data_IF_812814053990
#
_entry.id   IF_812814053990
#
_cell.length_a   1.000
_cell.length_b   1.000
_cell.length_c   1.000
_cell.angle_alpha   90.00
_cell.angle_beta   90.00
_cell.angle_gamma   90.00
#
_symmetry.space_group_name_H-M   'P 1'
#
loop_
_entity.id
_entity.type
_entity.pdbx_description
1 polymer ?
#
# COMPACT_ATOMS: atom_id res chain seq x y z
N UNK A 1 12.22 -14.62 23.11
CA UNK A 1 11.77 -15.57 21.76
C UNK A 1 9.67 -16.14 21.91
N UNK A 2 9.24 -15.55 21.44
CA UNK A 2 7.81 -15.27 21.31
C UNK A 2 6.68 -14.27 21.29
N UNK A 3 6.90 -13.49 20.41
CA UNK A 3 6.16 -12.10 20.01
C UNK A 3 6.25 -11.75 18.32
N UNK A 4 6.68 -12.27 17.55
CA UNK A 4 6.56 -11.91 16.57
C UNK A 4 5.81 -13.06 15.47
N UNK A 5 5.23 -13.72 15.70
CA UNK A 5 3.54 -14.89 15.36
C UNK A 5 2.44 -14.56 15.43
N UNK A 6 2.43 -14.49 17.00
CA UNK A 6 0.89 -13.40 17.64
C UNK A 6 0.40 -12.40 17.03
N UNK A 7 1.25 -11.20 16.53
CA UNK A 7 1.22 -9.70 15.63
C UNK A 7 0.58 -10.37 14.24
N UNK A 8 1.05 -11.47 13.63
CA UNK A 8 0.97 -11.50 12.55
C UNK A 8 -0.49 -11.89 11.97
N UNK A 9 -1.19 -12.79 12.49
CA UNK A 9 -2.23 -13.69 12.41
C UNK A 9 -3.73 -12.36 12.82
N UNK A 10 -3.37 -11.42 13.61
CA UNK A 10 -4.42 -10.66 14.02
C UNK A 10 -4.58 -9.46 13.47
N UNK A 11 -3.74 -9.92 12.25
CA UNK A 11 -3.69 -8.53 10.64
C UNK A 11 -4.49 -9.03 9.35
N UNK A 12 -4.25 -10.20 9.73
CA UNK A 12 -5.22 -10.59 8.26
C UNK A 12 -6.65 -10.34 7.90
N UNK A 13 -6.67 -9.52 6.72
CA UNK A 13 -7.87 -9.62 6.25
C UNK A 13 -8.64 -10.75 5.96
N UNK A 14 -8.12 -11.16 5.59
CA UNK A 14 -8.57 -12.89 4.69
C UNK A 14 -8.51 -13.76 5.70
N UNK A 15 -9.27 -15.26 5.43
CA UNK A 15 -9.72 -16.18 6.16
C UNK A 15 -8.17 -16.82 6.13
N UNK A 16 -7.73 -17.74 6.81
CA UNK A 16 -6.43 -18.36 6.65
C UNK A 16 -6.26 -19.34 5.43
N UNK A 17 -6.84 -19.71 5.01
CA UNK A 17 -6.82 -20.75 3.55
C UNK A 17 -6.73 -19.48 2.00
N UNK A 18 -6.90 -18.66 2.02
CA UNK A 18 -7.03 -17.73 1.05
C UNK A 18 -6.02 -16.90 1.17
N UNK A 19 -5.55 -16.16 2.85
CA UNK A 19 -4.12 -16.00 3.16
C UNK A 19 -3.12 -16.67 2.71
N UNK A 20 -2.97 -17.89 2.64
CA UNK A 20 -1.96 -19.22 2.47
C UNK A 20 -2.08 -19.51 0.72
N UNK A 21 -3.31 -19.20 0.35
CA UNK A 21 -3.39 -19.29 -1.50
C UNK A 21 -2.47 -17.76 -2.23
N UNK A 22 -2.77 -16.62 -1.54
CA UNK A 22 -2.23 -15.35 -1.65
C UNK A 22 -0.50 -15.14 -1.32
N UNK A 23 -0.32 -15.93 -0.26
CA UNK A 23 1.12 -16.11 0.43
C UNK A 23 1.99 -16.76 -1.02
N UNK A 24 1.19 -18.02 -1.10
CA UNK A 24 1.95 -18.50 -2.23
C UNK A 24 2.15 -17.90 -3.71
N UNK A 25 1.07 -17.26 -4.12
CA UNK A 25 1.22 -16.82 -5.50
C UNK A 25 2.24 -15.41 -5.31
N UNK A 26 2.26 -14.63 -4.00
CA UNK A 26 3.42 -13.84 -3.99
C UNK A 26 5.05 -14.27 -4.06
N UNK A 27 5.44 -15.62 -3.34
CA UNK A 27 6.31 -16.54 -3.40
C UNK A 27 6.74 -16.60 -5.01
N UNK A 28 5.88 -16.91 -5.95
CA UNK A 28 6.15 -17.00 -7.17
C UNK A 28 5.66 -15.80 -7.99
N UNK A 29 5.73 -15.14 -7.57
CA UNK A 29 5.36 -13.70 -8.51
C UNK A 29 6.91 -13.30 -9.57
N UNK A 30 7.67 -13.64 -9.23
CA UNK A 30 9.21 -13.30 -10.02
C UNK A 30 9.84 -14.72 -9.85
N UNK A 31 10.28 -15.69 -10.05
CA UNK A 31 10.86 -16.92 -10.24
C UNK A 31 12.01 -16.23 -10.37
N UNK A 32 13.56 -16.60 -9.94
CA UNK A 32 14.51 -16.07 -9.41
C UNK A 32 15.51 -17.18 -10.02
N UNK A 33 15.91 -17.52 -11.11
CA UNK A 33 16.56 -18.25 -12.00
C UNK A 33 18.18 -18.77 -11.29
N UNK A 34 18.77 -19.80 -11.32
CA UNK A 34 20.30 -19.89 -11.09
C UNK A 34 21.22 -19.47 -12.04
N UNK A 35 20.63 -18.76 -12.97
CA UNK A 35 21.73 -17.95 -13.74
C UNK A 35 21.41 -16.35 -13.77
N UNK A 36 20.36 -16.07 -12.81
CA UNK A 36 20.51 -14.53 -12.02
C UNK A 36 21.37 -13.98 -11.43
N UNK A 37 22.44 -12.76 -12.09
CA UNK A 37 23.64 -12.06 -11.08
C UNK A 37 22.94 -12.33 -9.80
N UNK A 38 24.04 -12.77 -8.76
CA UNK A 38 23.69 -12.75 -7.65
C UNK A 38 23.24 -11.91 -6.78
N UNK A 39 23.92 -10.90 -6.56
CA UNK A 39 23.75 -9.67 -6.19
C UNK A 39 22.11 -9.35 -6.36
N UNK A 40 21.42 -9.35 -7.44
CA UNK A 40 20.07 -8.93 -7.98
C UNK A 40 18.91 -9.98 -7.70
N UNK A 41 19.87 -11.62 -7.65
CA UNK A 41 19.05 -12.54 -6.98
C UNK A 41 18.63 -12.19 -5.61
N UNK A 42 19.42 -11.80 -5.07
CA UNK A 42 19.47 -11.57 -3.80
C UNK A 42 18.76 -10.67 -3.03
N UNK A 43 18.54 -9.54 -3.90
CA UNK A 43 17.78 -8.44 -3.56
C UNK A 43 16.07 -8.82 -3.56
N UNK A 44 16.31 -9.24 -4.79
CA UNK A 44 14.80 -9.82 -5.13
C UNK A 44 14.30 -10.76 -4.16
N UNK A 45 14.88 -11.87 -3.84
CA UNK A 45 14.51 -12.99 -2.68
C UNK A 45 14.59 -12.31 -0.99
N UNK A 46 15.32 -11.56 -0.99
CA UNK A 46 15.24 -10.36 0.44
C UNK A 46 13.92 -9.99 0.68
N UNK A 47 13.48 -9.24 -0.30
CA UNK A 47 11.76 -8.78 -0.54
C UNK A 47 10.84 -9.71 -0.49
N UNK A 48 11.22 -10.84 -1.44
CA UNK A 48 9.68 -11.96 -0.99
C UNK A 48 9.98 -12.95 0.02
N UNK A 49 11.03 -12.74 0.36
CA UNK A 49 11.26 -13.52 1.98
C UNK A 49 10.44 -12.84 3.55
N UNK A 50 10.31 -10.79 2.96
CA UNK A 50 9.48 -10.52 3.60
C UNK A 50 8.33 -9.66 3.38
N UNK A 51 7.31 -10.62 2.98
CA UNK A 51 6.32 -9.67 2.48
C UNK A 51 5.74 -8.45 3.11
N UNK A 52 6.02 -8.35 4.32
CA UNK A 52 5.06 -7.67 5.72
C UNK A 52 3.64 -7.96 5.93
N UNK A 53 2.45 -7.22 5.65
CA UNK A 53 1.24 -7.38 6.31
C UNK A 53 0.68 -7.97 4.84
N UNK A 54 0.80 -7.48 3.75
CA UNK A 54 0.22 -7.71 2.79
C UNK A 54 -1.23 -7.06 2.72
N UNK A 55 -1.45 -5.94 3.22
CA UNK A 55 -2.88 -5.56 3.71
C UNK A 55 -3.83 -4.96 2.36
N UNK A 56 -2.66 -4.24 0.91
CA UNK A 56 -2.87 -3.67 -0.05
C UNK A 56 -2.92 -4.97 -1.03
N UNK A 57 -2.56 -6.24 -0.95
CA UNK A 57 -2.68 -7.11 -1.68
C UNK A 57 -4.56 -7.99 -1.24
N UNK A 58 -4.61 -8.06 0.10
CA UNK A 58 -5.77 -8.66 0.91
C UNK A 58 -6.96 -7.74 0.35
N UNK A 59 -6.84 -6.43 0.29
CA UNK A 59 -7.85 -5.97 0.27
C UNK A 59 -8.33 -5.74 -2.01
N UNK A 60 -7.12 -6.20 -2.57
CA UNK A 60 -7.23 -6.20 -4.12
C UNK A 60 -7.93 -7.51 -4.51
N UNK A 61 -7.73 -8.74 -3.50
CA UNK A 61 -7.96 -9.70 -3.64
C UNK A 61 -9.28 -10.13 -3.22
N UNK A 62 -9.96 -9.69 -2.02
CA UNK A 62 -11.25 -9.59 -1.41
C UNK A 62 -12.33 -8.86 -2.42
N UNK A 63 -11.80 -7.48 -3.20
CA UNK A 63 -12.85 -6.53 -4.16
C UNK A 63 -13.09 -8.18 -5.40
N UNK A 64 -11.81 -8.40 -5.75
CA UNK A 64 -12.15 -9.28 -6.87
C UNK A 64 -12.64 -10.10 -6.53
N UNK A 65 -12.94 -11.24 -5.79
CA UNK A 65 -13.44 -12.24 -5.40
C UNK A 65 -14.79 -11.82 -5.25
N UNK A 66 -15.01 -11.16 -4.78
CA UNK A 66 -16.75 -9.99 -4.45
C UNK A 66 -17.43 -9.50 -5.34
N UNK A 67 -16.18 -9.21 -6.51
CA UNK A 67 -17.27 -8.68 -7.81
C UNK A 67 -17.63 -10.10 -9.01
N UNK A 68 -17.08 -11.26 -8.62
CA UNK A 68 -16.92 -12.20 -9.33
C UNK A 68 -15.87 -12.73 -9.88
N UNK A 69 -14.56 -12.36 -9.66
CA UNK A 69 -13.37 -12.40 -9.97
C UNK A 69 -13.25 -14.49 -10.20
N UNK A 70 -12.80 -14.88 -10.28
CA UNK A 70 -11.77 -16.31 -10.08
C UNK A 70 -10.79 -15.84 -9.15
N UNK A 71 -10.87 -16.65 -8.05
CA UNK A 71 -9.73 -17.32 -7.02
C UNK A 71 -7.99 -16.58 -8.16
N UNK A 72 -8.24 -17.56 -9.04
CA UNK A 72 -6.52 -17.11 -9.68
C UNK A 72 -6.12 -15.62 -10.12
N UNK A 73 -7.48 -15.29 -10.75
CA UNK A 73 -7.37 -13.92 -11.32
C UNK A 73 -7.08 -12.42 -10.33
N UNK A 74 -7.97 -13.15 -9.34
CA UNK A 74 -8.08 -11.90 -7.84
C UNK A 74 -6.29 -12.01 -7.23
N UNK A 75 -5.74 -13.80 -6.79
CA UNK A 75 -4.62 -13.74 -6.80
C UNK A 75 -3.56 -13.08 -7.59
N UNK A 76 -3.45 -13.08 -8.72
CA UNK A 76 -3.08 -12.26 -9.67
C UNK A 76 -2.73 -10.65 -9.82
N UNK A 77 -4.41 -10.31 -9.74
CA UNK A 77 -4.05 -8.96 -9.65
C UNK A 77 -3.79 -8.35 -8.20
N UNK A 78 -3.90 -9.03 -7.22
CA UNK A 78 -3.33 -8.90 -5.99
C UNK A 78 -2.01 -8.72 -5.86
N UNK A 79 -0.99 -9.79 -6.52
CA UNK A 79 0.02 -9.81 -6.60
C UNK A 79 1.16 -8.68 -7.27
N UNK A 80 -0.11 -8.58 -8.57
CA UNK A 80 0.77 -6.71 -9.21
C UNK A 80 0.36 -5.90 -8.31
N UNK A 81 -0.76 -5.47 -7.17
CA UNK A 81 -0.55 -4.43 -6.35
C UNK A 81 0.67 -4.49 -5.23
N UNK A 82 1.01 -5.72 -5.03
CA UNK A 82 2.04 -6.01 -4.22
C UNK A 82 3.46 -5.50 -4.61
N UNK A 83 3.46 -6.24 -5.94
CA UNK A 83 4.70 -5.86 -6.73
C UNK A 83 4.80 -4.14 -7.19
N UNK A 84 4.17 -3.07 -7.11
CA UNK A 84 3.97 -2.34 -7.48
C UNK A 84 4.32 -1.73 -6.29
N UNK A 85 3.97 -1.98 -5.00
CA UNK A 85 4.27 -1.72 -3.59
C UNK A 85 5.64 -1.60 -3.11
N UNK A 86 6.28 -3.56 -3.09
CA UNK A 86 7.48 -3.74 -3.24
C UNK A 86 8.30 -3.03 -3.85
N UNK A 87 8.15 -2.17 -5.38
CA UNK A 87 8.86 -1.54 -5.95
C UNK A 87 8.72 0.27 -5.63
N UNK A 88 8.01 0.39 -5.20
CA UNK A 88 7.68 1.52 -4.73
C UNK A 88 8.81 2.01 -2.93
N UNK A 89 8.48 0.76 -2.14
CA UNK A 89 9.45 0.84 -1.01
C UNK A 89 11.08 0.37 -1.32
N UNK A 90 11.47 -0.35 -2.25
CA UNK A 90 13.19 -0.44 -3.19
C UNK A 90 13.49 1.34 -3.45
N UNK A 91 12.58 2.09 -3.88
CA UNK A 91 13.37 2.98 -4.56
C UNK A 91 12.71 3.83 -3.44
N UNK A 92 12.12 3.83 -1.95
CA UNK A 92 12.48 5.09 -1.12
C UNK A 92 13.29 5.18 -0.13
N UNK A 93 13.56 3.56 0.08
CA UNK A 93 14.84 3.55 0.71
C UNK A 93 16.23 3.64 0.00
N UNK A 94 16.33 4.26 -1.23
CA UNK A 94 17.41 4.63 -1.71
C UNK A 94 18.01 5.60 -1.00
N UNK A 95 20.02 5.74 -1.21
CA UNK A 95 20.50 7.11 -0.83
C UNK A 95 19.95 8.42 -1.42
N UNK A 96 19.49 8.36 -2.87
CA UNK A 96 18.79 9.49 -3.32
C UNK A 96 17.60 10.09 -2.90
N UNK A 97 16.91 9.07 -2.29
CA UNK A 97 15.06 9.39 -1.95
C UNK A 97 15.43 9.51 0.06
N UNK A 98 15.06 8.17 0.74
CA UNK A 98 14.57 7.78 2.07
C UNK A 98 15.94 7.53 2.82
N UNK A 99 17.09 7.35 2.23
CA UNK A 99 18.40 6.77 2.73
C UNK A 99 17.96 5.53 3.83
N UNK A 100 16.97 4.91 4.23
CA UNK A 100 16.75 4.41 5.03
C UNK A 100 17.88 2.98 5.04
N UNK A 101 18.29 2.66 6.42
CA UNK A 101 18.96 1.89 6.74
C UNK A 101 18.36 0.51 7.00
N UNK A 102 16.83 0.29 7.30
CA UNK A 102 16.17 -0.76 7.89
C UNK A 102 14.84 -0.57 7.08
N UNK A 103 14.40 -1.96 6.66
CA UNK A 103 12.63 -1.96 5.80
C UNK A 103 11.95 -3.25 6.98
N UNK A 104 10.99 -3.41 7.73
CA UNK A 104 10.35 -4.41 8.10
C UNK A 104 11.41 -5.09 8.99
N UNK A 105 11.94 -4.53 9.52
CA UNK A 105 13.34 -5.06 10.87
C UNK A 105 14.21 -5.74 10.16
N UNK A 106 14.86 -5.53 9.11
CA UNK A 106 16.18 -6.13 8.15
C UNK A 106 16.42 -4.68 7.94
N UNK A 107 17.90 -4.92 7.14
CA UNK A 107 18.43 -3.96 6.82
C UNK A 107 17.97 -3.92 5.12
N UNK A 108 17.88 -2.26 4.26
CA UNK A 108 17.80 -2.10 3.18
C UNK A 108 17.92 -2.54 2.64
N UNK A 109 17.58 -2.93 1.25
CA UNK A 109 18.07 -3.93 -0.11
C UNK A 109 19.33 -3.30 -0.46
N UNK A 110 19.75 -1.82 -0.33
CA UNK A 110 20.63 -1.47 -1.32
C UNK A 110 21.64 -1.34 -0.29
N UNK A 111 21.60 -1.17 1.30
CA UNK A 111 22.32 -1.49 2.31
C UNK A 111 23.34 -3.10 1.97
N UNK A 112 22.56 -4.11 1.87
CA UNK A 112 22.72 -5.72 1.53
C UNK A 112 23.31 -5.59 0.27
N UNK A 113 23.04 -5.11 -0.92
CA UNK A 113 22.97 -5.74 -1.64
C UNK A 113 23.71 -4.71 -3.16
N UNK A 114 23.41 -3.76 -2.42
CA UNK A 114 23.99 -2.12 -3.05
C UNK A 114 23.08 -1.64 -4.31
N UNK A 115 23.24 0.04 -4.59
CA UNK A 115 22.07 0.68 -4.95
C UNK A 115 21.06 -0.26 -6.13
N UNK A 116 22.66 -0.38 -7.16
CA UNK A 116 22.14 -0.79 -8.92
C UNK A 116 21.13 -2.14 -8.29
N UNK A 117 21.29 -3.22 -7.47
CA UNK A 117 20.62 -4.31 -7.17
C UNK A 117 19.20 -4.22 -6.60
N UNK A 118 19.38 -3.35 -6.18
CA UNK A 118 18.31 -2.79 -5.67
C UNK A 118 17.22 -1.60 -6.38
N UNK A 119 17.64 -0.88 -7.63
CA UNK A 119 17.07 -0.63 -8.48
C UNK A 119 16.75 -1.05 -9.55
N UNK A 120 17.58 -2.27 -10.13
CA UNK A 120 17.15 -3.50 -10.67
C UNK A 120 16.14 -4.34 -10.32
N UNK A 121 16.09 -4.42 -9.17
CA UNK A 121 14.92 -5.38 -8.53
C UNK A 121 13.74 -4.61 -8.44
N UNK A 122 13.70 -3.07 -8.02
CA UNK A 122 12.74 -2.26 -8.01
C UNK A 122 11.97 -2.49 -9.80
N UNK A 123 12.51 -2.00 -10.60
CA UNK A 123 12.57 -2.46 -11.94
C UNK A 123 11.83 -4.02 -12.84
N UNK A 124 12.22 -5.02 -11.89
CA UNK A 124 11.69 -6.38 -12.29
C UNK A 124 10.62 -6.41 -11.03
N UNK A 125 10.24 -5.77 -10.10
CA UNK A 125 9.23 -5.83 -9.59
C UNK A 125 7.48 -4.84 -10.59
N UNK A 126 7.67 -4.19 -10.53
CA UNK A 126 7.50 -2.86 -12.17
C UNK A 126 6.85 -3.27 -12.94
N UNK A 127 7.77 -4.30 -13.69
CA UNK A 127 7.80 -4.84 -15.05
C UNK A 127 6.67 -6.00 -14.66
N UNK A 128 7.00 -7.09 -13.85
CA UNK A 128 6.23 -8.08 -13.29
C UNK A 128 4.79 -7.96 -13.10
N UNK A 129 4.92 -6.28 -11.97
CA UNK A 129 3.49 -6.33 -11.66
C UNK A 129 2.57 -5.91 -12.79
N UNK A 130 3.13 -5.10 -13.95
CA UNK A 130 1.91 -4.77 -15.48
C UNK A 130 2.11 -6.33 -16.17
N UNK A 131 3.08 -7.23 -15.96
CA UNK A 131 2.74 -8.97 -16.81
C UNK A 131 1.65 -9.44 -16.17
N UNK A 132 1.39 -9.37 -14.62
CA UNK A 132 -0.03 -10.03 -14.00
C UNK A 132 -1.14 -8.97 -14.08
N UNK A 133 -0.81 -7.89 -14.52
CA UNK A 133 -2.21 -7.12 -14.66
C UNK A 133 -2.75 -7.81 -16.18
N UNK A 134 -1.70 -7.46 -17.12
CA UNK A 134 -1.73 -7.68 -19.09
C UNK A 134 -2.54 -9.22 -18.67
N UNK A 135 -1.97 -10.34 -18.10
CA UNK A 135 -2.51 -11.58 -17.84
C UNK A 135 -4.07 -11.64 -17.35
N UNK A 136 -4.37 -11.01 -16.42
CA UNK A 136 -5.66 -10.68 -15.89
C UNK A 136 -7.07 -9.88 -17.18
N UNK A 137 -6.12 -9.29 -18.00
CA UNK A 137 -7.03 -8.79 -19.24
C UNK A 137 -7.00 -9.07 -20.18
N UNK A 138 -6.75 -10.51 -20.79
CA UNK A 138 -6.78 -11.38 -21.72
C UNK A 138 -7.75 -11.22 -22.14
N UNK A 139 -8.71 -11.87 -21.54
CA UNK A 139 -10.45 -12.15 -21.64
C UNK A 139 -11.48 -10.73 -22.01
N UNK A 140 -10.75 -9.64 -21.25
CA UNK A 140 -11.67 -8.47 -21.35
C UNK A 140 -12.22 -8.03 -22.84
N UNK A 141 -13.31 -7.34 -22.67
CA UNK A 141 -14.02 -6.22 -23.92
C UNK A 141 -12.73 -5.06 -24.28
N UNK A 142 -12.37 -4.41 -25.44
CA UNK A 142 -11.06 -3.48 -25.04
C UNK A 142 -11.82 -2.10 -24.96
N UNK A 143 -12.91 -2.07 -24.61
CA UNK A 143 -13.12 -0.78 -23.68
C UNK A 143 -12.77 -0.97 -22.17
N UNK A 144 -12.83 -1.91 -21.58
CA UNK A 144 -12.38 -2.40 -20.12
C UNK A 144 -11.01 -2.32 -20.02
N UNK A 145 -10.09 -2.90 -21.19
CA UNK A 145 -8.76 -3.17 -21.26
C UNK A 145 -8.61 -1.21 -21.11
N UNK A 146 -8.90 -0.73 -21.67
CA UNK A 146 -8.61 0.75 -21.99
C UNK A 146 -8.90 1.85 -20.56
N UNK A 147 -9.68 1.13 -19.49
CA UNK A 147 -10.28 1.92 -18.61
C UNK A 147 -8.91 1.43 -17.31
N UNK A 148 -9.41 0.04 -17.60
CA UNK A 148 -7.72 -0.28 -16.68
C UNK A 148 -6.93 0.44 -17.26
N UNK A 149 -6.45 0.48 -17.93
CA UNK A 149 -5.11 1.29 -18.49
C UNK A 149 -4.77 2.34 -17.91
N UNK A 150 -6.23 3.48 -17.98
CA UNK A 150 -5.93 5.22 -17.49
C UNK A 150 -6.25 4.65 -16.20
N UNK A 151 -6.77 3.87 -15.54
CA UNK A 151 -6.17 3.78 -14.36
C UNK A 151 -4.62 3.72 -13.77
N UNK A 152 -4.54 2.77 -14.20
CA UNK A 152 -2.61 2.73 -14.04
C UNK A 152 -1.81 4.20 -14.21
N UNK A 153 -2.07 4.25 -15.56
CA UNK A 153 -1.64 6.03 -15.69
C UNK A 153 -1.90 6.94 -14.45
N UNK A 154 -3.01 6.86 -14.18
CA UNK A 154 -3.29 8.35 -13.37
C UNK A 154 -2.68 7.27 -11.69
N UNK A 155 -2.50 6.01 -11.43
CA UNK A 155 -2.26 5.90 -10.08
C UNK A 155 -0.69 5.67 -9.89
N UNK A 156 0.09 5.47 -11.27
CA UNK A 156 1.32 4.79 -11.30
C UNK A 156 2.51 5.88 -12.46
N UNK A 157 1.15 6.23 -13.59
CA UNK A 157 2.37 7.48 -13.92
C UNK A 157 2.85 8.47 -12.87
N UNK A 158 3.33 9.36 -14.20
CA UNK A 158 3.96 10.48 -14.00
C UNK A 158 3.00 11.42 -12.75
N UNK A 159 1.63 11.79 -12.78
CA UNK A 159 0.80 12.49 -12.47
C UNK A 159 -0.30 11.24 -11.21
N UNK A 160 0.78 11.02 -11.45
CA UNK A 160 0.29 9.91 -10.01
C UNK A 160 1.79 9.73 -8.87
N UNK A 161 1.46 8.35 -8.57
CA UNK A 161 2.48 8.26 -7.45
C UNK A 161 4.00 8.85 -7.80
N UNK A 162 4.42 9.13 -8.80
CA UNK A 162 5.60 9.75 -9.32
C UNK A 162 5.78 11.05 -8.70
N UNK A 163 4.82 12.28 -8.88
CA UNK A 163 4.24 13.51 -9.10
C UNK A 163 4.64 13.37 -7.41
N UNK A 164 3.58 12.74 -6.29
CA UNK A 164 3.55 12.82 -5.59
C UNK A 164 4.79 12.51 -4.91
N UNK A 165 5.49 11.51 -5.02
CA UNK A 165 6.99 11.09 -4.58
C UNK A 165 7.85 12.43 -4.66
N UNK A 166 7.64 12.77 -6.23
CA UNK A 166 8.70 14.09 -6.16
C UNK A 166 8.31 15.25 -5.65
N UNK A 167 6.89 15.32 -4.99
CA UNK A 167 6.85 16.58 -4.30
C UNK A 167 6.85 16.14 -2.82
N UNK A 168 7.10 15.12 -2.29
CA UNK A 168 7.93 14.72 -0.84
C UNK A 168 9.07 14.97 -0.63
N UNK A 169 9.67 14.83 -1.68
CA UNK A 169 11.14 14.99 -1.74
C UNK A 169 11.60 16.15 -1.58
N UNK A 170 10.77 17.03 -2.19
CA UNK A 170 10.90 18.77 -2.83
C UNK A 170 9.93 19.92 -2.50
N UNK A 171 9.12 19.38 -1.35
CA UNK A 171 8.10 20.32 -1.08
C UNK A 171 7.87 21.72 -1.44
N UNK A 172 7.12 22.23 -2.25
CA UNK A 172 6.61 23.95 -2.19
C UNK A 172 6.30 24.64 -1.07
N UNK A 173 6.56 25.69 -0.86
CA UNK A 173 5.88 26.85 0.25
C UNK A 173 4.05 26.84 0.14
N UNK A 174 4.09 26.25 -1.23
CA UNK A 174 2.35 26.14 -1.64
C UNK A 174 1.98 24.88 -1.44
N UNK A 175 2.59 23.87 -0.93
CA UNK A 175 2.24 22.71 -1.21
C UNK A 175 1.14 22.23 0.22
N UNK A 176 -0.18 21.85 0.42
CA UNK A 176 -0.93 21.62 1.61
C UNK A 176 -0.01 20.06 1.73
N UNK A 177 0.37 19.88 3.13
CA UNK A 177 0.58 18.76 3.63
C UNK A 177 0.09 17.21 3.62
N UNK A 178 -1.11 17.64 3.21
CA UNK A 178 -2.24 16.46 2.99
C UNK A 178 -2.36 15.88 1.44
N UNK A 179 -2.26 16.76 0.51
CA UNK A 179 -2.05 16.83 -0.51
C UNK A 179 -0.66 15.97 -1.12
N UNK A 180 0.16 16.42 -0.41
CA UNK A 180 1.30 15.90 -0.44
C UNK A 180 1.49 14.02 0.38
N UNK A 181 0.85 13.90 1.55
CA UNK A 181 0.74 12.95 1.67
C UNK A 181 -0.42 11.83 0.83
N UNK A 182 -1.18 12.29 0.39
CA UNK A 182 -2.21 12.19 -0.50
C UNK A 182 -1.36 11.18 -1.66
N UNK A 183 -0.67 12.18 -2.54
CA UNK A 183 -0.03 11.85 -3.25
C UNK A 183 0.78 10.51 -3.88
N UNK A 184 1.54 10.61 -2.38
CA UNK A 184 2.70 9.61 -2.26
C UNK A 184 1.63 8.05 -1.58
N UNK A 185 0.74 7.84 -0.92
CA UNK A 185 -0.28 6.97 -0.71
C UNK A 185 -1.36 6.67 -0.88
N UNK A 186 -2.09 7.62 -1.28
CA UNK A 186 -3.47 7.01 -2.25
C UNK A 186 -3.60 6.12 -3.54
N UNK A 187 -2.87 6.68 -4.34
CA UNK A 187 -2.16 5.70 -5.72
C UNK A 187 -2.55 4.16 -5.14
N UNK A 188 -1.34 3.82 -4.43
CA UNK A 188 -1.36 2.42 -4.52
C UNK A 188 -2.53 1.76 -3.72
N UNK A 189 -3.21 2.35 -3.22
CA UNK A 189 -4.75 2.17 -2.38
C UNK A 189 -5.29 1.83 -3.20
N UNK A 190 -5.91 3.05 -3.77
CA UNK A 190 -6.58 3.36 -5.20
C UNK A 190 -6.54 2.37 -6.27
N UNK A 191 -5.49 1.85 -6.21
CA UNK A 191 -5.08 0.81 -7.57
C UNK A 191 -5.80 -0.71 -6.62
N UNK A 192 -5.34 -1.02 -5.45
CA UNK A 192 -5.72 -1.76 -4.86
C UNK A 192 -6.85 -1.97 -4.75
N UNK A 193 -7.94 -1.34 -4.86
CA UNK A 193 -9.26 -0.86 -4.78
C UNK A 193 -10.16 -1.43 -5.86
N UNK A 194 -9.62 0.02 -6.92
CA UNK A 194 -10.31 -0.13 -8.25
C UNK A 194 -9.83 -0.59 -9.51
N UNK A 195 -8.41 -1.44 -9.88
CA UNK A 195 -7.51 -2.57 -10.55
C UNK A 195 -9.03 -3.98 -10.53
N UNK A 196 -9.15 -4.54 -9.05
CA UNK A 196 -9.82 -5.70 -9.13
C UNK A 196 -11.16 -5.66 -9.81
N UNK A 197 -11.92 -4.42 -9.42
CA UNK A 197 -12.98 -3.80 -9.26
C UNK A 197 -13.12 -3.26 -10.98
N UNK A 198 -12.10 -2.81 -11.25
CA UNK A 198 -12.24 -2.91 -13.31
C UNK A 198 -12.67 -3.86 -13.82
N UNK A 199 -11.36 -4.96 -13.12
CA UNK A 199 -10.87 -6.07 -14.70
C UNK A 199 -12.34 -6.45 -14.43
N UNK A 200 -13.39 -7.00 -13.24
CA UNK A 200 -14.42 -7.58 -12.91
C UNK A 200 -15.76 -6.79 -13.48
N UNK A 201 -15.72 -5.65 -14.36
CA UNK A 201 -16.78 -5.37 -14.84
C UNK A 201 -17.41 -4.22 -13.90
N UNK A 202 -16.93 -4.57 -12.49
CA UNK A 202 -17.90 -3.86 -11.05
C UNK A 202 -18.92 -2.10 -11.95
N UNK A 203 -19.84 -2.00 -11.53
CA UNK A 203 -20.73 -1.02 -11.80
C UNK A 203 -19.53 0.39 -11.13
N UNK A 204 -20.66 1.52 -11.89
CA UNK A 204 -19.45 2.90 -12.03
C UNK A 204 -20.24 3.20 -10.44
N UNK A 205 -21.05 3.29 -10.30
CA UNK A 205 -20.92 3.31 -8.61
C UNK A 205 -20.44 2.72 -7.50
N UNK A 206 -20.41 1.68 -7.39
CA UNK A 206 -19.01 1.01 -6.73
C UNK A 206 -18.28 1.16 -7.28
N UNK A 207 -17.70 1.52 -7.94
CA UNK A 207 -16.13 2.10 -8.09
C UNK A 207 -15.97 3.45 -7.72
N UNK A 208 -16.93 4.26 -8.02
CA UNK A 208 -17.53 5.15 -7.55
C UNK A 208 -16.89 5.60 -6.01
N UNK A 209 -17.78 4.08 -5.06
CA UNK A 209 -17.68 4.24 -4.06
C UNK A 209 -16.35 3.70 -3.12
N UNK A 210 -15.49 2.51 -4.21
CA UNK A 210 -14.22 2.62 -3.79
C UNK A 210 -13.69 3.13 -3.77
N UNK A 211 -13.51 4.16 -4.70
CA UNK A 211 -12.59 5.79 -4.91
C UNK A 211 -12.72 6.31 -3.58
N UNK A 212 -13.69 6.89 -3.22
CA UNK A 212 -13.87 7.47 -1.93
C UNK A 212 -13.71 6.99 -0.57
N UNK A 213 -13.85 5.86 -0.78
CA UNK A 213 -12.57 4.71 0.71
C UNK A 213 -11.43 4.80 0.27
N UNK A 214 -10.48 4.65 -0.78
CA UNK A 214 -9.17 4.86 -1.01
C UNK A 214 -8.90 6.35 -0.71
N UNK A 215 -9.09 7.00 -0.97
CA UNK A 215 -9.25 8.25 -0.60
C UNK A 215 -9.15 8.71 1.01
N UNK A 216 -10.18 8.32 1.46
CA UNK A 216 -10.39 8.02 3.09
C UNK A 216 -9.08 7.40 3.82
N UNK A 217 -9.14 6.19 3.73
CA UNK A 217 -8.07 5.35 4.14
C UNK A 217 -6.81 5.65 4.01
N UNK A 218 -6.41 5.94 2.73
CA UNK A 218 -5.09 6.85 2.26
C UNK A 218 -4.39 7.75 2.68
N UNK A 219 -5.75 9.49 3.26
CA UNK A 219 -5.18 9.74 3.63
C UNK A 219 -5.47 9.37 5.52
N UNK A 220 -6.08 8.88 6.10
CA UNK A 220 -5.98 8.17 7.30
C UNK A 220 -4.99 7.51 7.43
N UNK A 221 -4.13 6.61 6.99
CA UNK A 221 -3.39 5.64 7.13
C UNK A 221 -1.70 6.62 6.87
N UNK A 222 -1.78 7.56 6.13
CA UNK A 222 -0.54 8.78 6.01
C UNK A 222 -0.76 9.61 7.38
N UNK A 223 -1.85 9.89 7.95
CA UNK A 223 -1.63 10.67 9.08
C UNK A 223 -1.44 10.01 10.42
N UNK A 224 -2.06 8.81 10.42
CA UNK A 224 -1.40 7.52 11.52
C UNK A 224 -0.05 7.28 11.25
N UNK A 225 0.91 7.57 10.20
CA UNK A 225 2.41 7.30 9.89
C UNK A 225 3.22 8.41 10.46
N UNK A 226 2.40 9.72 9.72
CA UNK A 226 2.99 10.92 10.87
C UNK A 226 2.82 11.14 11.91
N UNK A 227 1.84 10.63 12.64
CA UNK A 227 1.86 10.43 13.87
C UNK A 227 2.70 10.00 14.83
N UNK A 228 2.76 8.70 14.42
CA UNK A 228 3.84 7.42 14.36
C UNK A 228 5.44 8.17 15.04
N UNK A 229 5.59 8.78 13.21
CA UNK A 229 6.71 9.08 13.71
C UNK A 229 7.35 10.82 14.61
N UNK A 230 6.02 11.16 14.89
CA UNK A 230 6.18 12.32 16.14
C UNK A 230 6.02 11.78 17.43
N UNK A 231 5.45 10.55 17.74
CA UNK A 231 6.00 9.85 18.91
C UNK A 231 6.83 9.31 19.27
N UNK A 232 7.97 8.64 17.93
CA UNK A 232 8.74 8.27 18.10
C UNK A 232 10.13 9.20 18.16
N UNK A 233 9.70 10.38 17.81
CA UNK A 233 11.42 11.65 17.59
C UNK A 233 10.72 11.84 19.46
N UNK A 234 10.04 11.78 20.22
CA UNK A 234 9.99 12.03 21.53
C UNK A 234 10.75 10.91 22.30
N UNK A 235 11.19 10.06 21.92
CA UNK A 235 11.31 8.94 22.83
C UNK A 235 13.26 8.89 22.15
N UNK A 236 13.54 9.54 20.99
CA UNK A 236 14.83 9.91 20.62
C UNK A 236 15.59 9.21 19.53
N UNK A 237 14.42 7.88 18.93
CA UNK A 237 14.38 7.42 17.70
C UNK A 237 14.42 7.84 16.51
N UNK A 238 15.78 8.36 15.53
CA UNK A 238 15.46 8.92 14.35
C UNK A 238 14.55 8.47 13.52
N UNK A 239 14.09 9.73 12.73
CA UNK A 239 12.96 9.56 11.78
C UNK A 239 13.29 10.59 10.84
N UNK A 240 12.33 11.07 9.88
CA UNK A 240 12.10 11.73 8.81
C UNK A 240 12.64 13.43 9.29
N UNK A 241 12.10 13.60 10.12
CA UNK A 241 13.18 14.93 10.60
C UNK A 241 14.09 15.47 10.82
N UNK A 242 15.35 14.29 10.36
CA UNK A 242 16.61 14.44 10.18
C UNK A 242 16.68 14.86 8.80
N UNK A 243 15.49 14.32 7.79
CA UNK A 243 15.53 14.83 6.33
C UNK A 243 14.67 15.97 5.73
N UNK A 244 14.16 16.47 7.36
CA UNK A 244 14.04 18.38 7.06
C UNK A 244 12.16 17.72 6.32
N UNK A 245 11.75 16.82 6.44
CA UNK A 245 10.93 16.73 5.99
C UNK A 245 9.19 17.26 6.87
N UNK A 246 8.48 17.99 6.12
CA UNK A 246 7.29 18.61 6.55
C UNK A 246 6.32 17.80 6.65
N UNK A 247 5.88 16.63 7.50
CA UNK A 247 5.00 15.95 7.80
C UNK A 247 3.27 16.75 8.56
N UNK A 248 2.56 16.15 7.61
CA UNK A 248 0.73 16.75 8.23
C UNK A 248 0.96 17.15 9.87
N UNK A 249 1.41 16.45 10.67
CA UNK A 249 1.16 16.43 12.07
C UNK A 249 2.27 17.42 12.65
N UNK A 250 3.17 17.25 11.84
CA UNK A 250 4.52 18.70 12.17
C UNK A 250 4.11 19.78 11.72
N UNK A 251 3.67 20.53 10.93
CA UNK A 251 2.50 21.33 10.56
C UNK A 251 1.16 22.22 11.20
N UNK A 252 0.24 21.04 11.48
CA UNK A 252 -0.66 21.86 11.83
C UNK A 252 -0.72 21.27 13.68
N UNK A 253 -0.18 20.54 14.22
CA UNK A 253 -0.02 19.81 15.55
C UNK A 253 -0.35 18.94 15.55
N UNK A 254 -0.13 17.91 16.48
CA UNK A 254 -0.79 16.38 16.77
C UNK A 254 -2.48 16.26 17.03
N UNK A 255 -3.10 17.42 17.73
CA UNK A 255 -4.69 17.45 18.02
C UNK A 255 -5.16 17.98 16.78
N UNK A 256 -4.47 18.77 15.74
CA UNK A 256 -5.48 18.89 14.52
C UNK A 256 -5.27 17.95 13.46
N UNK A 257 -4.15 17.40 13.52
CA UNK A 257 -3.80 16.08 12.94
C UNK A 257 -4.65 14.78 12.98
N UNK A 258 -4.95 14.42 15.12
CA UNK A 258 -6.05 13.55 15.27
C UNK A 258 -7.62 14.25 14.82
N UNK A 259 -8.07 15.36 15.21
CA UNK A 259 -9.13 15.72 14.21
C UNK A 259 -9.39 15.58 13.20
N UNK A 260 -8.35 15.35 11.97
CA UNK A 260 -8.48 15.36 10.75
C UNK A 260 -8.22 13.76 10.59
N UNK A 261 -7.85 13.05 10.94
CA UNK A 261 -7.92 11.45 11.53
C UNK A 261 -8.90 10.85 11.56
N UNK A 262 -9.72 11.36 12.99
CA UNK A 262 -10.94 10.74 12.86
C UNK A 262 -12.37 11.37 11.96
N UNK A 263 -12.17 12.00 11.39
CA UNK A 263 -12.74 12.78 9.67
C UNK A 263 -12.30 11.76 9.48
N UNK A 264 -11.88 11.24 8.76
CA UNK A 264 -11.32 9.97 7.11
C UNK A 264 -11.59 8.85 7.95
N UNK A 265 -11.30 8.82 9.10
CA UNK A 265 -11.94 7.25 9.53
C UNK A 265 -13.45 7.44 9.54
N UNK A 266 -13.80 8.11 9.93
CA UNK A 266 -15.54 8.50 9.54
C UNK A 266 -16.24 7.98 8.48
N UNK A 267 -15.59 8.80 6.96
CA UNK A 267 -15.67 8.85 6.24
C UNK A 267 -15.51 7.75 5.65
N UNK A 268 -14.34 6.92 5.58
CA UNK A 268 -14.36 5.79 5.34
C UNK A 268 -15.21 4.59 5.75
N UNK A 269 -15.78 5.06 7.07
CA UNK A 269 -16.80 3.74 7.41
C UNK A 269 -18.28 4.03 6.56
N UNK A 270 -18.80 5.41 6.59
CA UNK A 270 -19.81 5.57 5.85
C UNK A 270 -19.81 5.02 4.72
N UNK A 271 -18.36 5.16 3.84
CA UNK A 271 -18.25 4.40 2.95
C UNK A 271 -17.92 3.17 2.83
N UNK A 272 -17.65 2.49 3.49
CA UNK A 272 -17.55 0.72 3.72
C UNK A 272 -19.02 0.09 3.86
N UNK A 273 -20.00 0.69 4.96
CA UNK A 273 -20.91 0.63 5.38
C UNK A 273 -21.68 0.46 3.53
N UNK A 274 -21.78 1.59 3.10
CA UNK A 274 -22.59 1.48 1.60
C UNK A 274 -22.40 0.35 0.78
N UNK A 275 -20.89 0.05 0.66
CA UNK A 275 -20.35 -0.73 -0.31
C UNK A 275 -20.48 -2.38 0.29
N UNK A 276 -20.71 -2.32 1.74
CA UNK A 276 -20.88 -3.64 2.54
C UNK A 276 -22.39 -3.94 1.99
N UNK A 277 -23.66 -3.41 2.48
CA UNK A 277 -24.85 -3.29 2.11
C UNK A 277 -25.28 -3.71 0.73
N UNK A 278 -24.40 -3.52 -0.33
CA UNK A 278 -24.79 -3.96 -1.84
C UNK A 278 -23.76 -5.55 -2.21
N UNK A 279 -22.33 -5.13 -1.34
CA UNK A 279 -21.68 -6.62 -1.32
C UNK A 279 -21.06 -7.27 0.08
N UNK A 280 -21.76 -8.09 0.49
CA UNK A 280 -22.24 -8.50 2.10
C UNK A 280 -20.84 -9.03 1.89
N UNK A 281 -20.19 -9.74 1.30
CA UNK A 281 -19.27 -10.82 1.03
C UNK A 281 -17.54 -9.23 1.09
N UNK A 282 -17.42 -8.20 1.36
CA UNK A 282 -16.75 -7.56 1.61
C UNK A 282 -17.13 -6.92 3.24
N UNK A 283 -17.84 -7.50 3.79
CA UNK A 283 -17.86 -7.35 5.38
C UNK A 283 -16.63 -7.41 5.85
N UNK A 284 -16.10 -8.30 6.40
CA UNK A 284 -15.16 -9.02 6.90
C UNK A 284 -13.54 -8.62 6.66
N UNK A 285 -13.33 -8.05 5.33
CA UNK A 285 -12.16 -7.00 4.70
C UNK A 285 -11.84 -5.78 5.31
N UNK A 286 -13.38 -5.14 5.44
CA UNK A 286 -13.32 -3.86 5.25
C UNK A 286 -13.59 -3.35 6.61
N UNK A 287 -14.13 -3.95 7.54
CA UNK A 287 -14.35 -3.91 8.75
C UNK A 287 -13.28 -4.18 9.97
N UNK A 288 -11.96 -5.46 9.07
CA UNK A 288 -11.58 -5.87 10.22
C UNK A 288 -10.12 -4.71 9.58
N UNK A 289 -9.86 -4.00 8.47
CA UNK A 289 -9.00 -2.81 7.78
C UNK A 289 -9.19 -1.68 9.02
N UNK A 290 -10.89 -0.75 8.68
CA UNK A 290 -11.09 -0.08 9.70
C UNK A 290 -11.15 -0.12 10.76
N UNK A 291 -11.03 -1.51 11.77
CA UNK A 291 -10.84 -1.41 13.14
C UNK A 291 -9.42 -1.45 13.39
N UNK A 292 -8.12 -1.49 12.12
CA UNK A 292 -7.08 -1.59 13.03
C UNK A 292 -7.12 -0.43 12.76
N UNK A 293 -7.35 0.54 12.02
CA UNK A 293 -6.99 1.78 11.69
C UNK A 293 -7.28 2.42 13.35
N UNK A 294 -8.45 2.18 13.26
CA UNK A 294 -8.99 2.99 15.03
C UNK A 294 -8.53 2.16 15.73
N UNK A 295 -7.44 1.32 16.11
CA UNK A 295 -6.92 0.39 17.13
C UNK A 295 -5.72 1.54 17.12
N UNK A 296 -5.30 1.62 16.07
CA UNK A 296 -4.05 2.84 15.72
C UNK A 296 -4.19 4.11 16.36
N UNK A 297 -4.80 4.71 16.14
CA UNK A 297 -5.53 5.69 16.42
C UNK A 297 -5.32 6.06 18.19
N UNK A 298 -6.40 5.24 18.76
CA UNK A 298 -5.94 5.09 19.96
C UNK A 298 -4.97 4.85 20.73
N UNK A 299 -3.84 4.41 19.98
CA UNK A 299 -2.41 4.27 21.03
C UNK A 299 -2.27 5.99 20.91
N UNK A 300 -2.43 5.97 20.06
CA UNK A 300 -2.36 8.70 20.26
C UNK A 300 -2.68 9.00 21.07
N UNK A 301 -3.86 8.48 21.39
CA UNK A 301 -4.55 9.26 22.26
C UNK A 301 -4.12 8.83 23.75
N UNK A 302 -3.61 7.48 23.99
CA UNK A 302 -3.34 7.31 25.22
C UNK A 302 -1.58 7.91 25.77
N UNK A 303 -0.84 8.19 24.71
CA UNK A 303 0.66 8.77 24.72
C UNK A 303 0.06 10.31 25.15
N UNK A 304 -0.58 11.00 24.23
CA UNK A 304 -1.14 12.29 24.75
C UNK A 304 -1.84 12.77 26.17
N UNK A 305 -2.39 11.61 26.78
CA UNK A 305 -2.08 11.63 27.99
C UNK A 305 -1.83 10.94 29.26
N UNK A 306 -0.43 10.81 28.87
CA UNK A 306 0.78 10.24 29.80
C UNK A 306 1.79 11.62 29.90
#
# INVERSE_FOLDING_TARGET
MNDASATSESSALLEPEDMARLRATLRRVIEVGADIEPGLAGAVRQVLDAPGSLWRAQLAWAIGTATGLSRETASRLAAAVESFHNASLLFDDLPAMDDAETRRGRQAVHRVHGEAAAILAGLAFVHRGYGLVLEGLEDLPTADRRAVRRQLEADLGLAGILDGQARDLSPGVADDPASLAAGKTVPLLRLALLLPALVAGAPADLRARLLGLAEAWGLAYQILDDLGDLVARTDGVGTDAECGRLNLAGRVGASAAVARLDLELARAAVAAAEIVRQHPGLEGPLLRLQRRFVAQRHRFALAEAA
#
